data_IF_358009065787
#
_entry.id   IF_358009065787
#
_cell.length_a   1.000
_cell.length_b   1.000
_cell.length_c   1.000
_cell.angle_alpha   90.00
_cell.angle_beta   90.00
_cell.angle_gamma   90.00
#
_symmetry.space_group_name_H-M   'P 1'
#
loop_
_entity.id
_entity.type
_entity.pdbx_description
1 polymer ?
#
# COMPACT_ATOMS: atom_id res chain seq x y z
N UNK A 1 42.72 -10.43 31.67
CA UNK A 1 42.76 -11.51 32.63
C UNK A 1 40.87 -11.00 33.15
N UNK A 2 39.76 -11.55 32.61
CA UNK A 2 39.51 -12.78 31.63
C UNK A 2 38.31 -12.21 31.19
N UNK A 3 38.37 -12.22 29.97
CA UNK A 3 37.11 -13.16 28.97
C UNK A 3 36.02 -13.92 29.37
N UNK A 4 35.07 -13.29 28.57
CA UNK A 4 34.20 -14.71 27.55
C UNK A 4 33.00 -15.36 28.69
N UNK A 5 31.93 -15.05 28.49
CA UNK A 5 30.71 -16.10 27.74
C UNK A 5 29.54 -15.25 28.38
N UNK A 6 28.80 -14.92 27.39
CA UNK A 6 27.61 -16.25 26.84
C UNK A 6 26.97 -15.62 25.29
N UNK A 7 27.94 -15.45 24.58
CA UNK A 7 27.07 -15.60 23.02
C UNK A 7 27.95 -16.54 22.36
N UNK A 8 26.93 -17.87 22.39
CA UNK A 8 26.89 -19.08 21.17
C UNK A 8 26.07 -20.16 21.65
N UNK A 9 25.28 -20.05 21.16
CA UNK A 9 24.62 -21.40 20.70
C UNK A 9 23.48 -21.40 19.31
N UNK A 10 23.72 -21.35 18.50
CA UNK A 10 23.77 -22.14 17.12
C UNK A 10 22.30 -21.88 16.52
N UNK A 11 21.90 -21.03 15.60
CA UNK A 11 22.50 -21.61 14.10
C UNK A 11 22.54 -23.11 13.76
N UNK A 12 21.64 -23.73 13.85
CA UNK A 12 21.72 -24.93 13.23
C UNK A 12 20.15 -25.71 13.68
N UNK A 13 19.01 -24.95 12.98
CA UNK A 13 17.63 -26.31 13.02
C UNK A 13 16.84 -25.07 12.10
N UNK A 14 16.78 -24.75 11.15
CA UNK A 14 15.64 -24.32 10.10
C UNK A 14 14.99 -25.63 9.65
N UNK A 15 14.19 -26.77 10.94
CA UNK A 15 13.53 -27.73 10.36
C UNK A 15 12.27 -27.31 10.03
N UNK A 16 11.72 -26.84 8.85
CA UNK A 16 10.32 -27.44 8.70
C UNK A 16 9.28 -26.96 9.64
N UNK A 17 8.74 -25.94 9.41
CA UNK A 17 7.88 -25.45 10.77
C UNK A 17 6.55 -25.89 9.83
N UNK A 18 6.10 -27.04 10.64
CA UNK A 18 4.52 -27.33 10.00
C UNK A 18 3.78 -26.10 10.86
N UNK A 19 2.86 -25.87 10.42
CA UNK A 19 1.64 -24.85 11.22
C UNK A 19 1.24 -26.06 12.08
N UNK A 20 0.70 -25.26 13.41
CA UNK A 20 0.01 -26.32 14.60
C UNK A 20 -1.46 -26.13 13.96
N UNK A 21 -1.70 -27.37 14.50
CA UNK A 21 -2.95 -27.84 14.22
C UNK A 21 -4.04 -27.00 14.82
N UNK A 22 -5.21 -26.24 14.10
CA UNK A 22 -6.21 -25.69 14.81
C UNK A 22 -7.00 -26.50 16.20
N UNK A 23 -7.47 -25.82 17.03
CA UNK A 23 -7.64 -26.27 18.27
C UNK A 23 -8.88 -26.79 18.08
N UNK A 24 -9.53 -27.90 18.25
CA UNK A 24 -10.95 -28.34 18.17
C UNK A 24 -11.90 -28.16 19.38
N UNK A 25 -12.79 -27.00 19.35
CA UNK A 25 -14.04 -27.32 20.24
C UNK A 25 -15.24 -27.55 19.90
N UNK A 26 -15.77 -28.07 20.62
CA UNK A 26 -17.37 -28.63 20.03
C UNK A 26 -18.27 -27.65 19.56
N UNK A 27 -18.64 -27.97 18.24
CA UNK A 27 -19.59 -26.86 17.68
C UNK A 27 -21.05 -27.04 18.05
N UNK A 28 -22.43 -26.07 18.50
CA UNK A 28 -23.87 -26.28 18.52
C UNK A 28 -23.68 -26.93 16.92
N UNK A 29 -25.06 -28.07 16.70
CA UNK A 29 -25.45 -28.17 16.12
C UNK A 29 -26.46 -27.27 14.79
N UNK A 30 -25.74 -26.51 14.13
CA UNK A 30 -26.32 -25.68 12.92
C UNK A 30 -26.69 -26.57 11.53
N UNK A 31 -27.81 -26.52 11.38
CA UNK A 31 -28.12 -27.13 9.86
C UNK A 31 -27.14 -26.84 8.65
N UNK A 32 -26.76 -28.01 8.23
CA UNK A 32 -25.92 -28.03 7.13
C UNK A 32 -26.01 -27.12 5.67
N UNK A 33 -25.67 -25.78 5.90
CA UNK A 33 -25.71 -25.23 4.42
C UNK A 33 -25.31 -25.60 3.67
N UNK A 34 -25.41 -26.22 2.61
CA UNK A 34 -24.57 -26.76 1.64
C UNK A 34 -23.39 -26.01 1.54
N UNK A 35 -22.72 -26.35 1.62
CA UNK A 35 -21.11 -25.60 1.40
C UNK A 35 -21.19 -25.15 0.16
N UNK A 36 -20.75 -23.63 0.11
CA UNK A 36 -20.43 -23.40 -1.63
C UNK A 36 -19.10 -23.32 -2.02
N UNK A 37 -18.65 -24.42 -2.53
CA UNK A 37 -17.20 -24.37 -2.72
C UNK A 37 -16.28 -23.48 -3.72
N UNK A 38 -14.88 -23.22 -3.43
CA UNK A 38 -14.79 -21.97 -4.10
C UNK A 38 -14.05 -22.79 -5.60
N UNK A 39 -13.86 -21.89 -6.52
CA UNK A 39 -13.26 -22.72 -7.85
C UNK A 39 -11.86 -23.47 -7.72
N UNK A 40 -11.79 -24.52 -8.72
CA UNK A 40 -10.45 -25.50 -8.23
C UNK A 40 -9.63 -24.82 -8.51
N UNK A 41 -8.00 -25.61 -8.00
CA UNK A 41 -6.79 -24.77 -8.27
C UNK A 41 -6.54 -24.27 -9.95
N UNK A 42 -5.76 -23.48 -10.49
CA UNK A 42 -5.32 -23.26 -11.53
C UNK A 42 -3.94 -24.49 -11.58
N UNK A 43 -3.83 -24.39 -13.16
CA UNK A 43 -2.41 -25.50 -13.46
C UNK A 43 -1.61 -24.20 -13.95
N UNK A 44 -0.10 -25.07 -13.52
CA UNK A 44 1.12 -24.16 -14.03
C UNK A 44 0.76 -23.19 -15.09
N UNK A 45 0.40 -23.84 -16.57
CA UNK A 45 0.26 -22.88 -17.55
C UNK A 45 -1.12 -21.71 -17.38
N UNK A 46 -1.57 -22.14 -16.27
CA UNK A 46 -3.05 -21.28 -16.69
C UNK A 46 -2.19 -19.95 -15.24
N UNK A 47 -1.88 -20.42 -14.55
CA UNK A 47 -0.88 -19.39 -13.72
C UNK A 47 0.30 -18.33 -14.24
N UNK A 48 1.13 -19.37 -15.05
CA UNK A 48 1.95 -18.30 -15.88
C UNK A 48 1.27 -17.40 -16.83
N UNK A 49 -0.22 -18.02 -17.63
CA UNK A 49 -0.40 -17.11 -18.86
C UNK A 49 -1.51 -16.73 -18.11
N UNK A 50 -1.75 -15.77 -16.55
CA UNK A 50 -2.73 -15.09 -16.20
C UNK A 50 -2.28 -13.85 -16.10
N UNK A 51 -0.93 -13.30 -16.40
CA UNK A 51 -0.34 -11.69 -16.02
C UNK A 51 0.22 -11.72 -17.62
N UNK A 52 -0.44 -10.97 -18.37
CA UNK A 52 -0.02 -10.12 -19.54
C UNK A 52 1.48 -9.73 -19.27
N UNK A 53 2.17 -9.89 -20.40
CA UNK A 53 3.37 -9.28 -20.42
C UNK A 53 4.12 -9.39 -19.49
N UNK A 54 4.45 -10.91 -18.31
CA UNK A 54 4.85 -11.19 -17.26
C UNK A 54 6.45 -10.78 -17.24
N UNK A 55 7.04 -11.13 -18.09
CA UNK A 55 8.41 -10.50 -18.25
C UNK A 55 8.97 -9.06 -18.42
N UNK A 56 7.62 -8.13 -18.07
CA UNK A 56 8.46 -6.84 -18.03
C UNK A 56 8.20 -6.81 -16.44
N UNK A 57 7.66 -7.45 -15.48
CA UNK A 57 7.18 -7.41 -14.13
C UNK A 57 8.57 -7.99 -13.48
N UNK A 58 8.75 -7.21 -11.99
CA UNK A 58 9.16 -7.43 -10.95
C UNK A 58 9.11 -9.07 -10.37
N UNK A 59 9.97 -9.94 -10.35
CA UNK A 59 10.55 -11.08 -10.04
C UNK A 59 9.52 -11.20 -8.87
N UNK A 60 9.72 -10.37 -8.26
CA UNK A 60 9.11 -10.60 -6.27
C UNK A 60 7.77 -10.29 -6.04
N UNK A 61 7.18 -9.20 -7.41
CA UNK A 61 5.40 -9.11 -7.61
C UNK A 61 5.04 -10.09 -8.13
N UNK A 62 5.75 -11.11 -9.32
CA UNK A 62 5.67 -11.92 -10.40
C UNK A 62 4.95 -13.11 -9.47
N UNK A 63 6.05 -13.33 -8.18
CA UNK A 63 5.61 -14.11 -7.22
C UNK A 63 4.11 -14.57 -6.16
N UNK A 64 4.45 -12.95 -6.40
CA UNK A 64 3.13 -12.76 -5.26
C UNK A 64 1.88 -12.89 -6.42
N UNK A 65 1.76 -12.71 -7.83
CA UNK A 65 0.85 -13.06 -8.45
C UNK A 65 0.37 -14.22 -8.64
N UNK A 66 1.55 -15.30 -8.28
CA UNK A 66 1.14 -16.65 -8.56
C UNK A 66 0.59 -17.11 -7.07
N UNK A 67 1.22 -16.18 -6.15
CA UNK A 67 0.32 -17.22 -4.50
C UNK A 67 -1.00 -16.62 -4.64
N UNK A 68 -1.06 -15.42 -4.88
CA UNK A 68 -2.54 -14.46 -5.12
C UNK A 68 -3.35 -15.89 -5.53
N UNK A 69 -3.12 -16.14 -6.80
CA UNK A 69 -3.88 -16.51 -7.56
C UNK A 69 -4.03 -18.39 -7.18
N UNK A 70 -2.93 -18.98 -6.22
CA UNK A 70 -3.25 -20.37 -5.80
C UNK A 70 -4.16 -19.75 -4.32
N UNK A 71 -4.05 -19.16 -3.90
CA UNK A 71 -4.72 -19.12 -2.82
C UNK A 71 -6.28 -18.53 -3.64
N UNK A 72 -6.68 -18.05 -4.55
CA UNK A 72 -7.85 -17.68 -4.97
C UNK A 72 -7.98 -17.69 -6.74
N UNK A 73 -7.84 -18.67 -6.91
CA UNK A 73 -8.11 -19.07 -8.72
C UNK A 73 -9.50 -18.05 -9.44
N UNK A 74 -10.13 -17.51 -8.72
CA UNK A 74 -10.95 -16.35 -9.13
C UNK A 74 -10.48 -15.37 -9.78
N UNK A 75 -9.11 -14.94 -9.45
CA UNK A 75 -8.67 -13.42 -9.90
C UNK A 75 -7.90 -13.46 -11.09
N UNK A 76 -7.93 -14.55 -11.29
CA UNK A 76 -7.80 -14.86 -12.71
C UNK A 76 -7.68 -13.72 -14.05
N UNK A 77 -9.16 -13.62 -14.14
CA UNK A 77 -9.89 -12.97 -14.67
C UNK A 77 -9.64 -11.47 -14.73
N UNK A 78 -9.11 -10.63 -13.32
CA UNK A 78 -9.35 -9.66 -12.95
C UNK A 78 -7.81 -9.11 -13.26
N UNK A 79 -6.98 -9.99 -13.00
CA UNK A 79 -5.45 -9.84 -13.23
C UNK A 79 -4.90 -10.11 -14.87
N UNK A 80 -5.79 -10.85 -15.43
CA UNK A 80 -5.25 -10.88 -17.11
C UNK A 80 -5.92 -10.21 -17.72
N UNK A 81 -6.77 -8.90 -17.12
CA UNK A 81 -7.28 -7.89 -17.32
C UNK A 81 -6.77 -6.40 -17.22
N UNK A 82 -5.58 -6.76 -15.98
CA UNK A 82 -5.04 -5.64 -15.54
C UNK A 82 -3.50 -5.26 -15.98
N UNK A 83 -2.97 -3.79 -15.82
CA UNK A 83 -1.96 -3.48 -15.80
C UNK A 83 -1.41 -3.15 -14.26
N UNK A 84 0.13 -2.84 -14.10
CA UNK A 84 0.87 -2.85 -12.80
C UNK A 84 1.62 -2.06 -13.13
N UNK A 85 1.48 -0.80 -13.71
CA UNK A 85 3.05 -0.58 -13.93
C UNK A 85 3.94 0.03 -12.76
N UNK A 86 3.21 0.23 -11.33
CA UNK A 86 4.57 0.66 -10.31
C UNK A 86 5.93 -0.58 -10.30
N UNK A 87 4.37 -2.08 -10.81
CA UNK A 87 5.76 -2.96 -10.39
C UNK A 87 5.90 -3.75 -11.74
N UNK A 88 6.82 -3.12 -12.52
CA UNK A 88 6.90 -3.11 -13.86
C UNK A 88 9.31 -3.35 -12.89
N UNK A 89 9.69 -3.97 -13.98
CA UNK A 89 11.19 -4.08 -14.02
C UNK A 89 11.50 -2.75 -13.92
N UNK A 90 11.65 -1.70 -13.14
CA UNK A 90 12.35 -0.60 -13.36
C UNK A 90 13.72 -1.25 -13.99
N UNK A 91 14.26 -0.45 -14.78
CA UNK A 91 15.35 -0.49 -15.75
C UNK A 91 16.48 -0.98 -14.71
N UNK A 92 17.31 -1.61 -14.43
CA UNK A 92 18.23 -2.04 -13.39
C UNK A 92 18.99 -1.06 -12.77
N UNK A 93 18.70 -0.12 -12.32
CA UNK A 93 19.45 0.97 -11.90
C UNK A 93 19.47 1.45 -10.60
N UNK A 94 20.57 1.72 -10.15
CA UNK A 94 20.73 1.73 -9.10
C UNK A 94 20.22 2.88 -8.09
N UNK A 95 19.23 3.56 -8.77
CA UNK A 95 18.06 4.76 -8.03
C UNK A 95 17.02 4.41 -7.76
N UNK A 96 16.58 3.33 -7.45
CA UNK A 96 15.53 2.59 -6.81
C UNK A 96 15.15 3.28 -5.13
N UNK A 97 16.79 3.11 -4.77
CA UNK A 97 17.07 3.33 -2.96
C UNK A 97 16.99 4.23 -3.17
N UNK A 98 17.43 5.47 -3.71
CA UNK A 98 17.31 7.24 -3.40
C UNK A 98 16.15 7.87 -4.16
N UNK A 99 15.68 8.71 -3.03
CA UNK A 99 14.59 10.08 -3.72
C UNK A 99 12.96 9.51 -2.90
N UNK A 100 13.68 8.89 -1.48
CA UNK A 100 12.27 8.75 -0.55
C UNK A 100 11.99 9.85 -0.10
N UNK A 101 13.43 11.26 0.23
CA UNK A 101 12.69 12.35 0.55
C UNK A 101 11.57 12.77 -0.71
N UNK A 102 12.15 12.96 -2.26
CA UNK A 102 11.15 13.48 -3.46
C UNK A 102 9.71 12.62 -3.15
N UNK A 103 9.65 11.18 -3.04
CA UNK A 103 8.65 10.29 -2.59
C UNK A 103 7.57 10.88 -1.64
N UNK A 104 8.00 11.20 -0.58
CA UNK A 104 7.32 11.77 0.47
C UNK A 104 6.99 13.12 0.30
N UNK A 105 7.63 14.26 -0.52
CA UNK A 105 7.58 15.63 -0.24
C UNK A 105 6.54 15.29 -1.86
N UNK A 106 6.88 14.74 -2.90
CA UNK A 106 5.73 14.69 -3.65
C UNK A 106 4.13 14.15 -3.13
N UNK A 107 4.07 12.79 -2.21
CA UNK A 107 2.92 12.76 -1.40
C UNK A 107 2.35 13.71 -0.94
N UNK A 108 3.12 14.38 -0.25
CA UNK A 108 2.77 15.74 0.59
C UNK A 108 2.01 17.02 -0.43
N UNK A 109 2.71 17.47 -1.71
CA UNK A 109 2.49 18.08 -2.49
C UNK A 109 0.68 17.62 -3.32
N UNK A 110 0.83 15.98 -3.65
CA UNK A 110 -0.40 15.85 -3.94
C UNK A 110 -1.43 16.03 -3.23
N UNK A 111 -1.11 16.03 -2.23
CA UNK A 111 -2.83 15.79 -0.73
C UNK A 111 -3.65 16.99 -1.50
N UNK A 112 -5.13 16.06 -1.19
CA UNK A 112 -6.02 16.43 -1.42
C UNK A 112 -6.22 17.94 -2.53
N UNK A 113 -5.62 17.68 -3.71
CA UNK A 113 -5.88 18.21 -5.10
C UNK A 113 -5.88 17.19 -6.27
N UNK A 114 -6.38 17.46 -7.44
CA UNK A 114 -6.77 16.96 -8.52
C UNK A 114 -4.96 16.46 -9.14
N UNK A 115 -5.04 15.56 -9.96
CA UNK A 115 -3.72 15.21 -10.89
C UNK A 115 -3.17 16.06 -11.22
N UNK A 116 -4.12 16.87 -12.24
CA UNK A 116 -2.65 17.57 -12.35
C UNK A 116 -2.66 19.28 -11.66
N UNK A 117 -3.64 19.76 -10.65
CA UNK A 117 -3.38 20.25 -10.15
C UNK A 117 -1.75 19.94 -9.16
N UNK A 118 -1.92 19.09 -8.66
CA UNK A 118 -0.53 18.42 -7.80
C UNK A 118 0.64 18.48 -9.11
N UNK A 119 0.40 17.90 -10.31
CA UNK A 119 1.89 18.09 -11.04
C UNK A 119 2.13 19.39 -11.66
N UNK A 120 0.84 20.54 -11.47
CA UNK A 120 1.66 21.68 -11.44
C UNK A 120 2.32 22.18 -10.14
N UNK A 121 1.70 22.04 -9.39
CA UNK A 121 2.14 22.42 -7.94
C UNK A 121 4.18 22.19 -7.72
N UNK A 122 4.26 20.78 -8.19
CA UNK A 122 5.55 20.16 -8.20
C UNK A 122 6.37 20.70 -9.35
N UNK A 123 5.76 21.12 -10.49
CA UNK A 123 6.80 21.66 -11.41
C UNK A 123 7.09 22.85 -10.84
N UNK A 124 5.90 23.77 -10.76
CA UNK A 124 6.28 25.00 -10.06
C UNK A 124 7.47 25.09 -8.64
N UNK A 125 7.07 24.28 -8.29
CA UNK A 125 7.83 23.79 -6.76
C UNK A 125 9.70 23.25 -6.90
N UNK A 126 10.02 22.30 -8.21
CA UNK A 126 11.20 22.30 -8.43
C UNK A 126 11.97 23.66 -9.45
N UNK A 127 10.89 24.34 -10.23
CA UNK A 127 11.51 25.72 -10.97
C UNK A 127 12.08 26.71 -9.93
N UNK A 128 11.85 26.55 -8.34
CA UNK A 128 12.14 26.98 -7.63
C UNK A 128 13.48 27.07 -7.91
N UNK A 129 14.12 26.15 -7.88
CA UNK A 129 15.25 25.56 -7.42
C UNK A 129 16.36 25.65 -8.82
N UNK A 130 15.59 25.91 -10.25
CA UNK A 130 16.09 26.03 -11.42
C UNK A 130 15.65 27.08 -11.97
N UNK A 131 16.06 28.65 -11.83
CA UNK A 131 15.07 29.89 -12.44
C UNK A 131 15.88 29.80 -13.98
N UNK A 132 16.90 29.32 -13.99
CA UNK A 132 17.56 29.34 -15.65
C UNK A 132 16.86 28.45 -16.81
N UNK A 133 16.88 27.33 -15.75
CA UNK A 133 16.16 26.25 -17.16
C UNK A 133 14.97 27.01 -17.91
N UNK A 134 14.92 26.35 -19.34
CA UNK A 134 14.10 26.35 -20.04
C UNK A 134 12.60 26.13 -19.30
N UNK A 135 11.43 26.64 -20.01
CA UNK A 135 9.96 26.60 -19.72
C UNK A 135 9.79 25.20 -19.53
N UNK A 136 10.36 24.30 -20.75
CA UNK A 136 10.21 23.31 -21.41
C UNK A 136 10.90 21.99 -20.89
N UNK A 137 11.79 22.31 -20.18
CA UNK A 137 12.81 21.69 -19.25
C UNK A 137 12.33 20.28 -18.50
N UNK A 138 11.83 18.87 -19.02
CA UNK A 138 11.57 17.83 -18.42
C UNK A 138 13.01 17.42 -17.20
N UNK A 139 12.79 16.28 -16.72
CA UNK A 139 13.46 15.82 -15.80
C UNK A 139 14.66 16.63 -14.59
N UNK A 140 14.35 17.95 -14.27
CA UNK A 140 14.98 18.67 -13.07
C UNK A 140 15.25 18.02 -12.29
N UNK A 141 16.29 18.23 -11.53
CA UNK A 141 16.50 17.31 -10.17
C UNK A 141 15.60 17.96 -8.80
N UNK A 142 14.80 16.80 -8.27
CA UNK A 142 14.28 17.14 -6.61
C UNK A 142 15.27 17.95 -5.85
N UNK A 143 14.84 19.39 -5.73
CA UNK A 143 15.71 19.80 -4.47
C UNK A 143 16.45 18.71 -3.35
N UNK A 144 17.46 19.05 -2.59
CA UNK A 144 17.52 18.47 -1.34
C UNK A 144 17.27 18.72 -0.01
N UNK A 145 17.16 18.36 0.62
CA UNK A 145 16.25 18.65 2.26
C UNK A 145 16.65 19.66 2.79
N UNK A 146 18.42 20.08 2.53
CA UNK A 146 18.88 21.12 2.72
C UNK A 146 18.24 22.51 1.93
N UNK A 147 18.43 22.50 0.52
CA UNK A 147 17.80 23.68 0.03
C UNK A 147 16.27 23.78 0.37
N UNK A 148 15.46 22.96 0.52
CA UNK A 148 13.71 23.60 1.36
C UNK A 148 13.90 23.75 2.59
N UNK A 149 14.85 23.59 2.99
CA UNK A 149 14.89 24.05 4.61
C UNK A 149 15.24 25.65 4.58
N UNK A 150 16.71 26.33 3.76
CA UNK A 150 16.92 27.14 3.36
C UNK A 150 16.01 27.96 2.56
N UNK A 151 15.09 27.47 1.75
CA UNK A 151 14.00 28.35 0.94
C UNK A 151 12.88 28.79 1.84
N UNK A 152 12.27 29.91 1.82
CA UNK A 152 11.57 31.12 2.13
C UNK A 152 10.19 30.02 2.37
N UNK A 153 9.14 30.18 3.24
CA UNK A 153 8.02 30.16 3.43
C UNK A 153 6.97 30.68 2.09
N UNK A 154 7.60 31.71 2.11
CA UNK A 154 6.95 32.62 1.06
C UNK A 154 7.01 32.17 -0.80
N UNK A 155 8.43 32.00 -0.55
CA UNK A 155 8.80 30.92 -1.99
C UNK A 155 8.15 30.38 -2.16
N UNK A 156 8.25 29.39 -1.16
CA UNK A 156 7.36 27.72 -1.07
C UNK A 156 6.05 28.11 -1.61
N UNK A 157 5.14 28.68 -0.79
CA UNK A 157 4.15 29.02 -1.18
C UNK A 157 3.63 29.78 -2.88
N UNK A 158 4.57 30.28 -3.41
CA UNK A 158 4.62 30.74 -4.18
C UNK A 158 4.12 29.73 -5.40
N UNK A 159 4.67 28.83 -5.40
CA UNK A 159 4.62 27.23 -6.06
C UNK A 159 3.56 26.57 -6.06
N UNK A 160 2.42 27.53 -5.37
CA UNK A 160 1.14 26.94 -4.58
C UNK A 160 0.90 25.97 -3.92
N UNK A 161 1.95 25.48 -2.98
CA UNK A 161 1.52 25.04 -1.61
C UNK A 161 0.81 26.01 -0.80
N UNK A 162 -0.16 25.05 -0.45
CA UNK A 162 -0.98 25.57 0.72
C UNK A 162 0.12 26.04 2.57
N UNK A 163 -0.42 27.00 3.16
CA UNK A 163 0.74 27.28 4.90
C UNK A 163 0.88 25.47 5.19
N UNK A 164 0.18 24.49 5.40
CA UNK A 164 0.64 23.24 6.11
C UNK A 164 1.08 22.83 5.38
N UNK A 165 1.15 22.50 3.91
CA UNK A 165 2.19 21.59 3.01
C UNK A 165 3.59 22.11 2.77
N UNK A 166 3.36 23.88 3.31
CA UNK A 166 4.97 24.52 3.18
C UNK A 166 5.52 23.69 4.87
N UNK A 167 4.77 23.88 6.28
CA UNK A 167 4.93 23.45 7.21
C UNK A 167 5.57 21.49 7.52
N UNK A 168 4.67 20.86 6.67
CA UNK A 168 4.93 19.62 6.32
C UNK A 168 6.17 19.82 5.40
N UNK A 169 6.41 20.06 4.47
CA UNK A 169 7.91 19.42 3.67
C UNK A 169 9.22 20.12 4.79
N UNK A 170 8.61 21.01 4.98
CA UNK A 170 10.05 21.85 6.35
C UNK A 170 10.20 20.27 7.18
N UNK A 171 9.03 20.22 7.90
CA UNK A 171 9.15 19.30 8.89
C UNK A 171 9.76 17.66 8.37
N UNK A 172 9.13 17.49 7.26
CA UNK A 172 10.36 16.44 6.71
C UNK A 172 11.34 16.63 6.32
N UNK A 173 11.97 17.68 5.64
CA UNK A 173 13.36 17.99 4.93
C UNK A 173 14.22 18.09 6.04
N UNK A 174 13.76 18.43 7.70
CA UNK A 174 14.31 18.48 8.95
C UNK A 174 14.59 17.02 9.60
N UNK A 175 13.47 16.26 9.31
CA UNK A 175 14.32 15.01 9.21
C UNK A 175 14.66 14.16 8.47
N UNK A 176 14.91 14.47 7.50
CA UNK A 176 16.05 13.69 6.76
C UNK A 176 17.28 14.46 7.04
N UNK A 177 17.54 15.72 7.45
CA UNK A 177 18.55 16.76 7.13
C UNK A 177 19.46 16.43 8.51
N UNK A 178 18.38 16.07 9.01
CA UNK A 178 19.49 15.42 10.91
C UNK A 178 19.30 13.94 10.99
N UNK A 179 19.02 13.17 9.52
CA UNK A 179 18.79 11.92 9.80
C UNK A 179 18.04 10.72 10.95
N UNK A 180 17.30 11.37 11.51
CA UNK A 180 15.94 10.83 11.97
C UNK A 180 15.97 10.09 10.89
N UNK A 181 15.25 10.26 9.32
CA UNK A 181 15.10 9.41 8.08
C UNK A 181 16.29 9.89 7.31
N UNK A 182 16.64 8.34 7.10
CA UNK A 182 17.68 8.21 5.73
C UNK A 182 17.06 6.91 5.09
N UNK A 183 17.61 7.26 3.63
CA UNK A 183 16.99 6.11 2.62
C UNK A 183 17.54 4.58 3.38
N UNK A 184 19.36 4.65 3.81
CA UNK A 184 19.42 3.25 4.45
C UNK A 184 18.43 2.58 6.08
N UNK A 185 18.34 3.68 6.41
CA UNK A 185 17.11 3.16 7.45
C UNK A 185 16.08 2.59 7.29
N UNK A 186 15.16 3.67 6.05
CA UNK A 186 13.35 3.10 5.59
C UNK A 186 13.75 1.82 4.73
N UNK A 187 15.14 1.48 3.88
CA UNK A 187 15.17 -0.03 3.42
C UNK A 187 15.53 -0.62 4.28
N UNK A 188 15.96 -0.56 5.17
CA UNK A 188 16.20 -1.80 6.68
C UNK A 188 15.19 -2.12 7.79
N UNK A 189 14.99 -0.82 8.19
CA UNK A 189 13.92 -0.63 9.49
C UNK A 189 12.42 -2.01 8.80
N UNK A 190 11.62 -2.19 10.22
CA UNK A 190 10.46 -3.45 9.59
C UNK A 190 9.59 -1.77 9.44
N UNK A 191 8.51 -3.14 8.35
CA UNK A 191 7.36 -1.92 8.27
C UNK A 191 6.49 -0.92 9.12
N UNK A 192 6.60 -1.77 10.47
CA UNK A 192 6.18 -0.86 11.36
C UNK A 192 6.53 -0.08 12.19
N UNK A 193 8.68 0.01 12.61
CA UNK A 193 9.02 1.29 12.59
C UNK A 193 9.00 2.40 11.50
N UNK A 194 8.90 2.29 10.64
CA UNK A 194 8.86 3.22 9.28
C UNK A 194 7.58 3.71 9.29
N UNK A 195 6.87 2.88 9.59
CA UNK A 195 4.94 3.57 9.96
C UNK A 195 5.11 4.63 11.07
N UNK A 196 5.69 4.35 12.11
CA UNK A 196 5.92 5.34 13.50
C UNK A 196 6.44 6.44 13.20
N UNK A 197 7.77 6.18 12.47
CA UNK A 197 8.46 7.15 11.91
C UNK A 197 7.81 8.45 10.96
N UNK A 198 7.42 7.62 10.27
CA UNK A 198 6.27 8.68 9.03
C UNK A 198 5.44 9.24 9.64
N UNK A 199 4.24 8.72 10.53
CA UNK A 199 3.00 8.99 10.90
C UNK A 199 3.18 9.75 12.54
N UNK A 200 4.51 10.31 12.87
CA UNK A 200 4.86 11.18 13.88
C UNK A 200 5.15 12.80 13.15
N UNK A 201 5.84 12.25 11.84
CA UNK A 201 5.61 13.38 10.80
C UNK A 201 4.29 14.49 10.93
N UNK A 202 4.13 15.57 11.11
CA UNK A 202 2.84 16.60 11.01
C UNK A 202 3.09 16.32 9.11
N UNK A 203 1.59 16.29 8.77
CA UNK A 203 0.97 16.05 7.35
C UNK A 203 0.93 14.65 6.88
N UNK A 204 1.97 13.65 7.21
CA UNK A 204 2.06 12.10 7.02
C UNK A 204 1.22 10.93 8.02
N UNK A 205 0.13 10.85 7.37
CA UNK A 205 -1.04 9.53 8.09
C UNK A 205 -0.68 8.23 7.75
N UNK A 206 -1.79 7.40 8.42
CA UNK A 206 -1.28 6.43 8.57
C UNK A 206 -1.69 5.48 6.51
N UNK A 207 -2.30 5.80 5.86
CA UNK A 207 -2.41 5.30 4.80
C UNK A 207 -1.47 6.18 4.01
N UNK A 208 -0.59 7.26 4.45
CA UNK A 208 0.34 8.02 2.97
C UNK A 208 1.45 6.97 3.63
N UNK A 209 1.33 6.75 4.61
CA UNK A 209 2.79 5.41 5.25
C UNK A 209 2.69 4.18 4.85
N UNK A 210 1.72 3.42 4.56
CA UNK A 210 1.36 2.47 3.45
C UNK A 210 1.60 2.82 2.19
N UNK A 211 1.28 3.89 1.60
CA UNK A 211 1.43 3.90 0.17
C UNK A 211 3.19 4.48 -0.76
N UNK A 212 3.60 4.90 0.68
CA UNK A 212 5.10 4.97 0.42
C UNK A 212 5.82 3.20 0.83
N UNK A 213 5.26 2.79 1.67
CA UNK A 213 5.83 1.36 1.95
C UNK A 213 5.46 0.73 0.45
N UNK A 214 4.37 1.04 -0.26
CA UNK A 214 4.35 -0.06 -1.25
C UNK A 214 4.69 0.69 -2.61
N UNK A 215 4.99 1.92 -2.52
CA UNK A 215 5.31 2.14 -4.03
C UNK A 215 6.41 2.32 -3.93
N UNK A 216 6.89 3.64 -2.87
CA UNK A 216 8.52 3.49 -2.72
C UNK A 216 9.44 2.82 -1.97
N UNK A 217 9.09 1.89 -1.15
CA UNK A 217 9.73 1.09 -0.77
C UNK A 217 9.22 -0.64 -1.54
N UNK A 218 8.12 -0.82 -1.93
CA UNK A 218 8.31 -1.87 -2.72
C UNK A 218 7.92 -2.70 -1.50
N UNK A 219 7.65 -2.73 -0.58
CA UNK A 219 7.37 -4.02 0.40
C UNK A 219 6.26 -4.75 -0.10
N UNK A 220 6.34 -6.19 0.12
CA UNK A 220 5.04 -7.00 -0.37
C UNK A 220 4.12 -7.21 0.62
N UNK A 221 4.11 -6.90 1.31
CA UNK A 221 2.75 -7.27 2.48
C UNK A 221 1.95 -6.65 3.25
N UNK A 222 2.07 -5.29 2.36
CA UNK A 222 1.20 -4.45 2.92
C UNK A 222 -0.30 -4.19 2.56
N UNK A 223 -1.09 -3.86 3.57
CA UNK A 223 -2.46 -4.07 3.17
C UNK A 223 -2.93 -2.98 3.91
N UNK A 224 -3.79 -1.67 3.52
CA UNK A 224 -4.27 -0.30 3.75
C UNK A 224 -5.86 -0.27 3.67
N UNK A 225 -5.97 -1.02 4.72
CA UNK A 225 -7.55 -1.02 5.51
C UNK A 225 -8.20 0.28 5.72
N UNK A 226 -7.65 1.54 5.68
CA UNK A 226 -8.28 2.72 5.43
C UNK A 226 -8.25 3.17 4.38
N UNK A 227 -7.80 2.50 3.04
CA UNK A 227 -8.25 3.21 1.61
C UNK A 227 -9.48 3.05 1.21
N UNK A 228 -10.09 3.50 0.45
CA UNK A 228 -11.58 3.97 -0.31
C UNK A 228 -11.40 2.40 -0.94
N UNK A 229 -10.50 2.82 -2.08
CA UNK A 229 -10.12 2.19 -2.98
C UNK A 229 -10.08 0.52 -2.42
N UNK A 230 -9.73 0.45 -1.87
CA UNK A 230 -9.01 -1.28 -1.18
C UNK A 230 -10.51 -1.57 -0.57
N UNK A 231 -11.45 -0.63 0.22
CA UNK A 231 -12.58 -1.17 1.05
C UNK A 231 -14.17 -1.54 -0.18
N UNK A 232 -13.44 -0.96 -0.93
CA UNK A 232 -14.89 -0.84 -1.92
C UNK A 232 -14.13 -2.35 -3.12
N UNK A 233 -13.05 -2.60 -3.26
CA UNK A 233 -12.09 -3.80 -3.99
C UNK A 233 -12.76 -4.42 -2.90
N UNK A 234 -12.51 -5.09 -1.65
CA UNK A 234 -13.06 -5.80 -0.89
C UNK A 234 -14.65 -5.89 -1.01
N UNK A 235 -14.91 -4.93 -1.02
CA UNK A 235 -16.81 -5.13 -0.45
C UNK A 235 -17.03 -5.88 -2.14
N UNK A 236 -16.38 -5.60 -3.31
CA UNK A 236 -16.81 -6.61 -4.21
C UNK A 236 -16.22 -8.14 -4.02
N UNK A 237 -15.18 -7.85 -3.67
CA UNK A 237 -14.69 -9.40 -3.55
C UNK A 237 -15.74 -10.25 -2.90
N UNK A 238 -16.31 -9.39 -1.66
CA UNK A 238 -16.66 -10.26 -0.61
C UNK A 238 -18.27 -10.86 -1.72
N UNK A 239 -18.58 -9.54 -2.26
CA UNK A 239 -19.91 -10.10 -2.88
C UNK A 239 -19.80 -10.79 -3.81
N UNK A 240 -18.81 -10.89 -5.15
CA UNK A 240 -18.71 -12.32 -5.79
C UNK A 240 -18.21 -13.43 -5.48
N UNK A 241 -17.74 -13.56 -4.09
CA UNK A 241 -17.64 -14.91 -3.52
C UNK A 241 -18.06 -15.10 -2.80
N UNK A 242 -19.23 -15.82 -2.69
CA UNK A 242 -20.37 -16.22 -1.77
C UNK A 242 -19.80 -17.06 -0.51
N UNK A 243 -18.78 -17.91 -0.93
CA UNK A 243 -17.94 -18.86 -0.21
C UNK A 243 -16.82 -18.22 0.58
N UNK A 244 -16.50 -16.95 0.37
CA UNK A 244 -16.06 -16.16 1.29
C UNK A 244 -17.00 -15.26 2.66
N UNK A 245 -17.78 -15.26 2.16
CA UNK A 245 -18.93 -14.32 2.79
C UNK A 245 -19.77 -15.33 4.10
N UNK A 246 -20.06 -16.90 3.56
CA UNK A 246 -20.11 -17.93 4.33
C UNK A 246 -18.78 -18.41 5.58
N UNK A 247 -18.06 -17.86 4.60
CA UNK A 247 -16.23 -18.45 5.58
C UNK A 247 -16.45 -17.19 6.62
N UNK A 248 -16.45 -16.30 6.38
CA UNK A 248 -16.30 -15.19 7.35
C UNK A 248 -17.45 -15.08 8.72
N UNK A 249 -18.60 -15.46 8.02
CA UNK A 249 -19.90 -15.83 9.16
C UNK A 249 -19.26 -17.10 10.01
N UNK A 250 -18.81 -18.03 9.73
CA UNK A 250 -17.89 -19.20 10.85
C UNK A 250 -16.90 -18.87 11.76
N UNK A 251 -16.30 -17.49 10.99
CA UNK A 251 -14.96 -17.32 11.88
C UNK A 251 -15.34 -17.16 13.35
N UNK A 252 -14.71 -17.57 14.47
CA UNK A 252 -14.75 -17.34 15.41
C UNK A 252 -14.03 -16.16 16.06
N UNK A 253 -14.21 -15.05 15.92
CA UNK A 253 -13.66 -13.74 16.13
C UNK A 253 -13.43 -13.96 18.05
N UNK A 254 -13.60 -14.35 18.75
CA UNK A 254 -13.00 -14.59 20.16
C UNK A 254 -11.56 -14.70 20.01
N UNK A 255 -10.98 -15.86 18.91
CA UNK A 255 -9.58 -16.10 18.71
C UNK A 255 -9.00 -14.68 18.15
N UNK A 256 -8.04 -14.56 18.85
CA UNK A 256 -7.10 -13.16 18.20
C UNK A 256 -6.47 -14.06 16.83
N UNK A 257 -6.48 -13.09 16.31
CA UNK A 257 -5.68 -12.95 14.75
C UNK A 257 -4.29 -12.69 15.23
N UNK A 258 -3.81 -14.33 14.98
CA UNK A 258 -2.07 -13.80 15.16
C UNK A 258 -1.75 -12.78 14.30
N UNK A 259 -1.48 -11.69 15.25
CA UNK A 259 0.15 -10.83 14.87
C UNK A 259 -0.23 -10.22 12.97
N UNK A 260 -1.45 -9.84 12.93
CA UNK A 260 -1.52 -9.07 11.36
C UNK A 260 -0.36 -7.89 11.50
N UNK A 261 -0.26 -7.91 10.48
CA UNK A 261 0.95 -6.69 9.80
C UNK A 261 0.54 -5.77 8.48
N UNK A 262 -0.72 -4.92 9.12
CA UNK A 262 -1.46 -4.11 8.34
C UNK A 262 -0.52 -2.97 8.85
N UNK A 263 0.18 -2.13 7.74
CA UNK A 263 1.61 -1.15 8.43
C UNK A 263 1.01 -0.04 9.54
N UNK A 264 1.08 -0.68 10.99
CA UNK A 264 -0.13 -0.32 12.43
C UNK A 264 0.17 -1.04 12.76
N UNK A 265 0.73 -1.85 13.71
CA UNK A 265 1.33 -2.39 14.98
C UNK A 265 1.63 -0.92 15.41
N UNK A 266 2.40 -0.25 14.87
CA UNK A 266 2.54 1.35 15.27
C UNK A 266 1.31 1.95 16.43
N UNK A 267 1.44 1.96 17.72
CA UNK A 267 0.78 2.32 18.95
C UNK A 267 0.07 3.72 18.62
N UNK A 268 1.42 4.24 17.76
CA UNK A 268 0.99 5.69 17.17
C UNK A 268 0.13 6.08 16.21
N UNK A 269 -0.12 5.50 15.49
CA UNK A 269 -0.91 5.02 13.98
C UNK A 269 -2.09 5.06 14.61
N UNK A 270 -2.49 3.69 15.40
CA UNK A 270 -3.75 3.44 16.24
C UNK A 270 -4.32 4.48 17.23
N UNK A 271 -3.78 5.23 17.77
CA UNK A 271 -4.05 6.38 18.36
C UNK A 271 -3.98 7.39 17.97
N UNK A 272 -3.45 7.70 16.47
CA UNK A 272 -3.86 8.99 15.79
C UNK A 272 -5.79 8.53 15.10
N UNK A 273 -6.86 9.70 15.57
CA UNK A 273 -7.88 9.80 15.13
C UNK A 273 -7.51 9.56 13.48
N UNK A 274 -8.28 8.24 12.41
CA UNK A 274 -8.52 8.34 11.29
C UNK A 274 -9.24 9.78 10.98
N UNK A 275 -8.59 10.08 9.94
CA UNK A 275 -8.90 11.76 9.42
C UNK A 275 -10.32 11.09 9.12
N UNK A 276 -11.29 12.10 9.48
CA UNK A 276 -13.03 11.86 9.36
C UNK A 276 -13.32 11.32 7.56
N UNK A 277 -13.32 10.07 7.47
CA UNK A 277 -14.03 9.72 6.20
C UNK A 277 -15.01 10.66 5.79
N UNK A 278 -15.46 11.30 5.03
CA UNK A 278 -16.09 12.17 4.33
C UNK A 278 -17.19 11.62 4.31
N UNK A 279 -18.44 12.19 5.15
CA UNK A 279 -19.10 11.46 5.55
C UNK A 279 -20.04 11.69 4.19
N UNK A 280 -20.38 10.83 4.19
CA UNK A 280 -21.37 10.12 2.58
C UNK A 280 -22.39 11.57 2.30
N UNK A 281 -21.80 12.12 1.28
CA UNK A 281 -22.40 13.02 0.41
C UNK A 281 -24.02 12.68 0.66
N UNK A 282 -25.08 13.25 1.14
CA UNK A 282 -26.32 12.77 1.31
C UNK A 282 -26.43 12.92 0.15
N UNK A 283 -26.05 13.32 -0.71
CA UNK A 283 -26.27 13.17 -2.40
C UNK A 283 -25.71 12.51 -3.26
N UNK A 284 -25.88 11.42 -3.21
CA UNK A 284 -25.37 10.26 -4.19
C UNK A 284 -25.42 8.96 -3.88
N UNK A 285 -26.06 7.94 -4.23
CA UNK A 285 -26.60 6.82 -4.66
C UNK A 285 -25.35 5.92 -4.65
N UNK A 286 -24.12 5.86 -3.30
CA UNK A 286 -23.09 4.86 -3.42
C UNK A 286 -23.89 3.74 -2.41
N UNK A 287 -24.43 2.56 -3.53
CA UNK A 287 -25.13 1.47 -3.30
C UNK A 287 -24.16 0.04 -2.80
N UNK A 288 -23.08 0.68 -1.79
CA UNK A 288 -22.25 -0.47 -1.29
C UNK A 288 -22.08 0.02 0.18
N UNK A 289 -22.12 -1.35 0.63
CA UNK A 289 -21.81 -1.18 2.25
C UNK A 289 -19.95 -1.78 2.53
N UNK A 290 -19.67 -0.66 3.46
CA UNK A 290 -18.08 -0.75 3.73
C UNK A 290 -17.78 -2.36 4.29
N UNK A 291 -17.23 -3.16 4.43
CA UNK A 291 -16.41 -4.31 4.26
C UNK A 291 -16.07 -3.75 6.32
N UNK A 292 -16.41 -4.71 7.17
CA UNK A 292 -15.76 -4.45 9.01
C UNK A 292 -14.55 -4.35 8.53
N UNK A 293 -13.39 -3.88 9.33
CA UNK A 293 -11.92 -4.26 9.37
C UNK A 293 -11.47 -5.48 9.71
N UNK A 294 -11.94 -5.93 10.75
CA UNK A 294 -11.67 -7.35 11.20
C UNK A 294 -12.00 -8.36 9.47
N UNK A 295 -12.74 -8.15 8.64
CA UNK A 295 -13.15 -8.74 7.67
C UNK A 295 -12.06 -8.35 6.78
N UNK A 296 -11.79 -7.17 6.51
CA UNK A 296 -10.73 -7.01 5.41
C UNK A 296 -9.34 -7.96 5.92
N UNK A 297 -9.26 -7.73 7.10
CA UNK A 297 -7.40 -8.12 7.75
C UNK A 297 -7.78 -9.35 7.79
N UNK A 298 -8.65 -9.99 8.16
CA UNK A 298 -8.98 -11.86 7.58
C UNK A 298 -8.89 -12.48 6.05
N UNK A 299 -9.30 -11.78 5.24
CA UNK A 299 -9.33 -11.73 3.83
C UNK A 299 -7.87 -11.59 3.69
N UNK A 300 -7.39 -10.42 3.82
CA UNK A 300 -5.92 -10.01 3.82
C UNK A 300 -4.85 -11.07 4.14
N UNK A 301 -4.90 -11.23 5.51
CA UNK A 301 -3.98 -12.65 6.27
C UNK A 301 -3.80 -13.73 5.29
N UNK A 302 -4.96 -14.50 4.56
CA UNK A 302 -4.64 -15.54 4.02
C UNK A 302 -3.75 -14.90 2.13
N UNK A 303 -3.33 -14.40 1.96
CA UNK A 303 -2.54 -13.81 1.04
C UNK A 303 -0.92 -13.39 1.39
N UNK A 304 -0.81 -13.65 2.57
CA UNK A 304 0.67 -13.36 3.44
C UNK A 304 1.62 -14.35 2.22
N UNK A 305 3.15 -13.85 2.04
CA UNK A 305 3.62 -12.61 2.63
C UNK A 305 3.09 -11.74 1.55
N UNK A 306 2.46 -11.78 0.93
CA UNK A 306 1.76 -10.71 -0.70
C UNK A 306 1.07 -10.22 -0.65
N UNK A 307 0.21 -9.37 0.72
CA UNK A 307 -0.55 -9.19 0.78
C UNK A 307 -0.80 -7.44 -0.20
N UNK A 308 0.42 -6.84 -0.57
CA UNK A 308 0.33 -5.83 -1.75
C UNK A 308 -0.13 -6.30 -3.23
N UNK A 309 -0.12 -7.45 -3.32
CA UNK A 309 -0.77 -8.22 -4.57
C UNK A 309 -1.92 -8.48 -4.59
N UNK A 310 -1.91 -8.97 -3.34
CA UNK A 310 -3.92 -8.74 -3.22
C UNK A 310 -4.70 -7.33 -2.84
N UNK A 311 -4.12 -6.48 -2.06
CA UNK A 311 -4.34 -4.87 -2.53
C UNK A 311 -4.25 -4.27 -4.08
N UNK A 312 -3.40 -4.40 -4.65
CA UNK A 312 -3.12 -4.21 -5.89
C UNK A 312 -4.52 -5.02 -7.05
N UNK A 313 -4.74 -6.02 -7.02
CA UNK A 313 -5.91 -6.89 -7.19
C UNK A 313 -7.26 -5.89 -6.49
N UNK A 314 -7.46 -5.64 -5.50
CA UNK A 314 -8.30 -5.39 -4.81
C UNK A 314 -9.20 -3.83 -5.06
N UNK A 315 -7.75 -3.00 -5.61
CA UNK A 315 -7.74 -1.82 -6.02
C UNK A 315 -9.06 -2.04 -7.79
N UNK A 316 -8.00 -2.71 -8.62
CA UNK A 316 -8.56 -3.01 -9.49
C UNK A 316 -10.04 -3.42 -9.63
N UNK A 317 -10.53 -4.39 -8.79
CA UNK A 317 -11.83 -5.04 -8.42
C UNK A 317 -12.79 -3.44 -7.71
N UNK A 318 -12.21 -2.39 -7.64
CA UNK A 318 -12.94 -1.35 -6.83
C UNK A 318 -12.82 -0.69 -8.32
N UNK A 319 -12.61 -0.83 -9.19
CA UNK A 319 -13.12 -0.01 -10.40
C UNK A 319 -14.26 -0.87 -11.38
N UNK A 320 -14.21 -2.60 -11.21
CA UNK A 320 -15.03 -3.15 -12.42
C UNK A 320 -16.42 -2.44 -11.63
N UNK A 321 -17.08 -1.70 -12.47
CA UNK A 321 -18.07 -0.90 -12.33
C UNK A 321 -19.71 -1.64 -11.74
N UNK A 322 -20.55 -1.13 -11.03
CA UNK A 322 -21.80 -1.54 -11.00
C UNK A 322 -22.48 -1.06 -11.46
N UNK A 323 -22.38 0.52 -12.54
CA UNK A 323 -23.18 0.90 -13.53
C UNK A 323 -21.45 1.88 -14.32
N UNK A 324 -21.41 1.55 -15.35
CA UNK A 324 -20.97 2.51 -16.40
C UNK A 324 -19.78 2.23 -17.03
N UNK A 325 -19.71 1.47 -18.52
CA UNK A 325 -19.00 1.30 -19.11
C UNK A 325 -19.21 2.48 -20.42
N UNK A 326 -19.26 3.83 -19.83
CA UNK A 326 -19.29 4.83 -20.33
C UNK A 326 -17.66 5.91 -19.48
N UNK A 327 -16.50 6.04 -19.93
CA UNK A 327 -15.76 7.19 -20.71
C UNK A 327 -14.83 6.57 -20.48
N UNK A 328 -13.65 6.74 -21.82
CA UNK A 328 -12.35 6.17 -21.62
C UNK A 328 -11.39 8.08 -21.76
N UNK A 329 -11.56 7.91 -20.78
CA UNK A 329 -10.68 9.47 -20.67
C UNK A 329 -9.67 9.70 -19.60
N UNK A 330 -8.94 9.20 -19.54
CA UNK A 330 -7.52 9.77 -18.88
C UNK A 330 -7.72 9.36 -17.13
N UNK A 331 -7.76 8.28 -17.21
CA UNK A 331 -7.15 7.69 -15.68
C UNK A 331 -5.75 7.85 -15.26
N UNK A 332 -5.52 9.16 -15.02
CA UNK A 332 -4.10 9.61 -14.18
C UNK A 332 -4.48 8.74 -13.13
N UNK A 333 -3.63 7.52 -12.93
CA UNK A 333 -3.48 6.86 -12.01
C UNK A 333 -3.66 7.80 -10.36
N UNK A 334 -4.67 7.62 -9.44
CA UNK A 334 -4.50 8.56 -8.40
C UNK A 334 -3.06 8.41 -7.48
N UNK A 335 -2.37 7.34 -7.82
CA UNK A 335 -1.07 6.63 -7.11
C UNK A 335 0.12 7.36 -7.60
N UNK A 336 0.00 8.05 -9.23
CA UNK A 336 1.20 8.58 -9.67
C UNK A 336 2.23 9.69 -8.94
N UNK A 337 2.07 9.80 -7.72
CA UNK A 337 3.01 10.90 -6.62
C UNK A 337 3.75 9.97 -5.91
N UNK A 338 3.49 9.07 -6.08
CA UNK A 338 4.48 8.26 -5.10
C UNK A 338 5.10 6.76 -5.61
#
# INVERSE_FOLDING_TARGET
MQLRSRVKRTVEDAGDMALPPHPHTPKKKVKPSVAVKGPEPLSDEELVGALQDREQYDQEFVKGIDHVLRIDPSLKDIISQSTFPHFKKAAEDADFRSGCFMALARGIIGQQVSGAAAKSILKRFIRIYHPDAPEDSGGLDFPSPQQVLDTSTDDLRSAGLSGRKTEYIKVLAEAFKNGTLSEEWLFKASDDDVVDALVDLKGIGPWSADMFLLFTLRRMDVFSVGDLGVQRGVANYIKQRPWVDQELKSVDWSVPMDGLHSPGKSAKAKARKPAKTPSQSKNGSSKWKVPEQKHMEYIANKFRPYRTVFQMVTWKLSSVDIAVLEDKKSTTDKYDYY
#
